data_IF_021720871142
#
_entry.id   IF_021720871142
#
_cell.length_a   1.000
_cell.length_b   1.000
_cell.length_c   1.000
_cell.angle_alpha   90.00
_cell.angle_beta   90.00
_cell.angle_gamma   90.00
#
_symmetry.space_group_name_H-M   'P 1'
#
loop_
_entity.id
_entity.type
_entity.pdbx_description
1 polymer ?
#
# COMPACT_ATOMS: atom_id res chain seq x y z
N UNK A 1 30.43 11.99 -53.35
CA UNK A 1 29.19 12.55 -52.81
C UNK A 1 27.93 11.79 -52.75
N UNK A 2 28.08 11.05 -54.29
CA UNK A 2 26.65 9.67 -54.08
C UNK A 2 26.97 8.76 -53.21
N UNK A 3 28.22 8.06 -52.78
CA UNK A 3 28.50 6.85 -51.52
C UNK A 3 28.08 7.09 -50.08
N UNK A 4 28.33 8.52 -49.89
CA UNK A 4 28.43 9.53 -48.35
C UNK A 4 26.16 9.41 -48.27
N UNK A 5 26.00 9.83 -49.45
CA UNK A 5 24.31 9.90 -49.36
C UNK A 5 23.82 8.21 -48.88
N UNK A 6 24.18 7.70 -50.41
CA UNK A 6 23.78 6.17 -49.72
C UNK A 6 24.09 4.98 -48.35
N UNK A 7 25.09 5.53 -47.87
CA UNK A 7 25.41 4.97 -46.52
C UNK A 7 24.72 6.17 -45.71
N UNK A 8 24.35 6.93 -45.32
CA UNK A 8 23.64 7.95 -44.78
C UNK A 8 22.03 7.25 -45.13
N UNK A 9 21.59 6.82 -46.01
CA UNK A 9 20.58 6.35 -46.49
C UNK A 9 20.24 4.97 -46.02
N UNK A 10 21.08 4.21 -46.02
CA UNK A 10 21.48 2.73 -45.22
C UNK A 10 21.53 2.95 -43.93
N UNK A 11 22.07 3.88 -43.22
CA UNK A 11 21.96 3.87 -41.92
C UNK A 11 21.05 4.34 -41.26
N UNK A 12 20.07 5.54 -42.07
CA UNK A 12 18.74 5.64 -41.58
C UNK A 12 17.64 4.59 -41.53
N UNK A 13 17.50 3.73 -42.58
CA UNK A 13 16.48 2.65 -42.68
C UNK A 13 17.27 1.32 -41.68
N UNK A 14 18.20 1.38 -41.45
CA UNK A 14 18.95 0.53 -39.96
C UNK A 14 18.16 1.52 -38.81
N UNK A 15 18.61 2.30 -38.76
CA UNK A 15 17.80 3.48 -37.49
C UNK A 15 15.96 2.52 -37.43
N UNK A 16 15.43 2.13 -38.47
CA UNK A 16 14.06 1.87 -38.13
C UNK A 16 14.10 0.32 -37.95
N UNK A 17 14.77 -0.26 -36.82
CA UNK A 17 14.82 -1.44 -36.25
C UNK A 17 13.50 -2.09 -35.51
N UNK A 18 13.22 -3.34 -36.70
CA UNK A 18 11.85 -3.90 -35.84
C UNK A 18 11.99 -4.48 -34.05
N UNK A 19 11.16 -4.16 -33.77
CA UNK A 19 10.90 -3.55 -32.10
C UNK A 19 10.17 -5.39 -31.97
N UNK A 20 10.84 -6.56 -31.52
CA UNK A 20 10.70 -7.78 -31.43
C UNK A 20 9.81 -8.50 -30.12
N UNK A 21 8.82 -9.22 -30.45
CA UNK A 21 7.94 -9.55 -29.25
C UNK A 21 6.19 -8.76 -29.43
N UNK A 22 5.24 -8.99 -28.03
CA UNK A 22 3.76 -8.68 -28.62
C UNK A 22 3.98 -7.23 -28.03
N UNK A 23 3.31 -6.46 -28.22
CA UNK A 23 3.07 -5.05 -27.89
C UNK A 23 1.90 -5.39 -27.05
N UNK A 24 1.87 -4.55 -25.28
CA UNK A 24 1.02 -5.47 -24.96
C UNK A 24 -0.43 -4.38 -25.37
N UNK A 25 -1.58 -5.15 -25.14
CA UNK A 25 -2.69 -5.01 -25.54
C UNK A 25 -3.51 -5.16 -23.87
N UNK A 26 -4.16 -4.03 -23.57
CA UNK A 26 -4.62 -3.89 -21.96
C UNK A 26 -5.73 -5.99 -22.21
N UNK A 27 -5.92 -6.64 -21.15
CA UNK A 27 -7.20 -7.94 -21.14
C UNK A 27 -8.37 -7.81 -20.93
N UNK A 28 -9.07 -7.98 -21.81
CA UNK A 28 -10.41 -8.13 -21.55
C UNK A 28 -10.62 -8.81 -20.26
N UNK A 29 -11.46 -8.35 -19.31
CA UNK A 29 -11.77 -8.58 -18.24
C UNK A 29 -13.39 -9.05 -18.17
N UNK A 30 -14.00 -9.84 -17.49
CA UNK A 30 -15.48 -9.78 -17.84
C UNK A 30 -15.41 -8.93 -15.92
N UNK A 31 -16.19 -8.06 -15.79
CA UNK A 31 -16.20 -7.26 -14.95
C UNK A 31 -18.41 -7.50 -14.65
N UNK A 32 -18.29 -7.76 -13.47
CA UNK A 32 -19.61 -7.48 -13.03
C UNK A 32 -19.91 -6.24 -12.94
N UNK A 33 -21.89 -5.94 -13.38
CA UNK A 33 -22.13 -5.04 -13.46
C UNK A 33 -22.71 -4.42 -12.66
N UNK A 34 -22.61 -4.72 -11.66
CA UNK A 34 -22.80 -4.38 -10.16
C UNK A 34 -21.80 -4.76 -8.84
N UNK A 35 -22.17 -3.94 -8.01
CA UNK A 35 -21.56 -4.50 -6.76
C UNK A 35 -22.70 -5.43 -5.92
N UNK A 36 -22.31 -6.47 -5.27
CA UNK A 36 -23.00 -7.28 -4.15
C UNK A 36 -23.67 -6.40 -3.09
N UNK A 37 -24.85 -6.05 -2.60
CA UNK A 37 -25.22 -5.29 -1.63
C UNK A 37 -26.49 -4.61 -1.78
N UNK A 38 -27.62 -4.53 -0.77
CA UNK A 38 -28.66 -3.97 -0.85
C UNK A 38 -29.24 -2.86 -1.48
N UNK A 39 -28.11 -2.07 -1.50
CA UNK A 39 -28.35 -0.39 -2.17
C UNK A 39 -27.37 -0.47 -3.64
N UNK A 40 -27.11 -1.86 -3.70
CA UNK A 40 -25.68 -1.46 -4.85
C UNK A 40 -26.63 -1.58 -6.40
N UNK A 41 -27.67 -1.81 -6.49
CA UNK A 41 -28.29 -2.06 -7.88
C UNK A 41 -29.41 -0.99 -8.64
N UNK A 42 -29.62 0.02 -8.31
CA UNK A 42 -30.11 1.08 -8.45
C UNK A 42 -29.27 1.73 -9.49
N UNK A 43 -29.34 1.35 -10.94
CA UNK A 43 -29.03 2.41 -11.88
C UNK A 43 -28.48 3.79 -12.05
N UNK A 44 -29.63 4.32 -10.99
CA UNK A 44 -29.40 6.23 -10.21
C UNK A 44 -28.07 6.40 -9.60
N UNK A 45 -28.26 5.06 -8.86
CA UNK A 45 -26.98 5.31 -7.85
C UNK A 45 -25.58 4.94 -8.51
N UNK A 46 -25.46 4.58 -9.93
CA UNK A 46 -24.26 4.40 -10.62
C UNK A 46 -23.81 5.20 -11.45
N UNK A 47 -25.04 6.47 -11.62
CA UNK A 47 -24.82 7.63 -12.53
C UNK A 47 -23.97 8.64 -11.19
N UNK A 48 -24.38 8.64 -9.74
CA UNK A 48 -24.07 9.25 -8.62
C UNK A 48 -22.12 9.36 -8.93
N UNK A 49 -21.63 10.63 -8.60
CA UNK A 49 -20.45 10.56 -7.94
C UNK A 49 -19.76 9.92 -7.46
N UNK A 50 -18.82 9.00 -7.21
CA UNK A 50 -18.15 8.26 -6.06
C UNK A 50 -18.07 9.03 -5.00
N UNK A 51 -18.92 7.96 -4.00
CA UNK A 51 -18.07 8.79 -2.29
C UNK A 51 -16.42 9.10 -2.78
N UNK A 52 -15.72 7.68 -3.25
CA UNK A 52 -14.14 8.17 -3.48
C UNK A 52 -13.34 8.93 -4.13
N UNK A 53 -14.28 9.90 -4.81
CA UNK A 53 -14.03 10.78 -5.53
C UNK A 53 -13.71 12.39 -4.20
N UNK A 54 -14.61 12.38 -2.87
CA UNK A 54 -14.58 13.48 -2.24
C UNK A 54 -12.42 13.10 -1.83
N UNK A 55 -11.91 14.01 -1.17
CA UNK A 55 -10.56 13.70 -0.85
C UNK A 55 -10.67 13.32 0.56
N UNK A 56 -9.94 13.09 1.01
CA UNK A 56 -10.28 12.28 2.91
C UNK A 56 -10.54 13.51 3.81
N UNK A 57 -10.16 14.98 3.40
CA UNK A 57 -10.22 16.20 4.46
C UNK A 57 -11.94 15.82 4.20
N UNK A 58 -12.34 16.48 3.20
CA UNK A 58 -13.87 16.17 3.38
C UNK A 58 -14.90 15.00 4.20
N UNK A 59 -14.91 13.86 3.48
CA UNK A 59 -14.64 12.90 3.96
C UNK A 59 -14.72 12.66 5.92
N UNK A 60 -13.67 13.29 6.37
CA UNK A 60 -12.86 12.72 7.98
C UNK A 60 -13.15 14.70 8.00
N UNK A 61 -13.88 14.45 8.73
CA UNK A 61 -14.63 16.14 9.10
C UNK A 61 -13.81 16.69 10.64
N UNK A 62 -13.35 15.99 11.33
CA UNK A 62 -12.92 16.36 12.86
C UNK A 62 -11.18 16.37 12.33
N UNK A 63 -10.97 17.71 12.74
CA UNK A 63 -9.55 18.68 12.44
C UNK A 63 -8.62 18.28 13.39
N UNK A 64 -8.99 17.19 13.95
CA UNK A 64 -8.01 16.86 14.99
C UNK A 64 -7.46 15.83 13.97
N UNK A 65 -8.39 14.53 13.67
CA UNK A 65 -8.00 13.53 12.93
C UNK A 65 -7.96 13.80 11.72
N UNK A 66 -7.59 15.13 11.00
CA UNK A 66 -7.14 15.69 9.81
C UNK A 66 -5.74 16.11 10.30
N UNK A 67 -5.39 16.56 11.11
CA UNK A 67 -4.08 17.07 11.67
C UNK A 67 -2.70 15.81 11.72
N UNK A 68 -3.61 14.40 12.59
CA UNK A 68 -2.95 13.08 12.66
C UNK A 68 -2.74 12.70 11.04
N UNK A 69 -3.53 12.71 10.43
CA UNK A 69 -3.85 12.16 9.05
C UNK A 69 -2.11 13.17 8.15
N UNK A 70 -2.04 14.31 8.13
CA UNK A 70 -1.08 15.23 7.47
C UNK A 70 0.01 15.00 8.40
N UNK A 71 0.16 14.84 9.35
CA UNK A 71 1.26 14.30 10.51
C UNK A 71 2.18 12.74 9.61
N UNK A 72 1.40 12.35 9.50
CA UNK A 72 1.46 10.46 9.14
C UNK A 72 1.76 11.07 7.92
N UNK A 73 1.30 11.73 7.25
CA UNK A 73 1.53 11.55 5.36
C UNK A 73 3.01 12.02 5.39
N UNK A 74 3.48 12.87 6.57
CA UNK A 74 4.84 13.42 6.13
C UNK A 74 5.74 12.56 6.98
N UNK A 75 5.50 11.70 8.31
CA UNK A 75 6.56 11.60 8.91
C UNK A 75 6.45 9.64 9.21
N UNK A 76 5.68 9.37 8.52
CA UNK A 76 6.18 7.53 8.51
C UNK A 76 6.89 7.42 7.95
N UNK A 77 7.29 6.58 8.36
CA UNK A 77 8.56 5.41 7.71
C UNK A 77 8.19 4.92 6.19
N UNK A 78 6.73 3.96 6.40
CA UNK A 78 6.73 3.37 5.29
C UNK A 78 6.62 4.45 4.11
N UNK A 79 5.67 5.83 3.93
CA UNK A 79 6.13 6.53 2.81
C UNK A 79 7.19 6.81 2.55
N UNK A 80 8.08 7.36 3.66
CA UNK A 80 9.45 7.64 3.00
C UNK A 80 9.88 6.36 1.94
N UNK A 81 10.15 5.27 2.76
CA UNK A 81 10.54 3.88 2.21
C UNK A 81 9.83 3.94 0.80
N UNK A 82 8.42 3.76 0.73
CA UNK A 82 7.78 4.06 -0.57
C UNK A 82 9.02 5.19 -1.42
N UNK A 83 8.92 5.83 -1.46
CA UNK A 83 9.54 7.20 -1.63
C UNK A 83 10.88 6.70 -2.27
N UNK A 84 11.77 6.13 -1.81
CA UNK A 84 13.04 5.82 -1.55
C UNK A 84 12.95 4.43 -2.81
N UNK A 85 11.57 4.20 -2.49
CA UNK A 85 11.36 2.79 -3.80
C UNK A 85 11.50 3.71 -5.13
N UNK A 86 11.00 4.23 -5.30
CA UNK A 86 10.83 4.93 -6.42
C UNK A 86 12.11 5.53 -6.84
N UNK A 87 12.67 6.58 -6.25
CA UNK A 87 14.03 6.79 -6.78
C UNK A 87 14.96 5.74 -6.78
N UNK A 88 14.95 4.30 -6.45
CA UNK A 88 15.96 3.37 -6.91
C UNK A 88 15.50 2.79 -8.00
N UNK A 89 13.93 2.81 -8.15
CA UNK A 89 13.33 2.29 -9.55
C UNK A 89 13.72 3.39 -10.79
N UNK A 90 13.76 4.59 -10.71
CA UNK A 90 13.91 5.55 -11.54
C UNK A 90 15.68 5.31 -11.86
N UNK A 91 16.50 5.38 -11.33
CA UNK A 91 18.01 4.90 -11.16
C UNK A 91 17.96 4.01 -11.75
N UNK A 92 17.32 2.46 -11.43
CA UNK A 92 17.80 1.30 -12.52
C UNK A 92 16.85 1.67 -13.98
N UNK A 93 16.11 2.25 -14.22
CA UNK A 93 15.66 2.32 -15.63
C UNK A 93 17.05 3.25 -16.00
N UNK A 94 17.21 4.42 -15.48
CA UNK A 94 18.24 5.46 -15.87
C UNK A 94 19.72 4.53 -16.54
N UNK A 95 19.58 3.47 -15.70
CA UNK A 95 20.75 2.12 -15.82
C UNK A 95 20.66 1.78 -16.76
N UNK A 96 19.30 1.12 -17.07
CA UNK A 96 19.31 0.05 -18.43
C UNK A 96 18.93 1.34 -19.84
N UNK A 97 18.40 2.25 -19.42
CA UNK A 97 18.20 2.90 -20.79
C UNK A 97 19.84 3.72 -20.88
N UNK A 98 20.91 3.97 -20.24
CA UNK A 98 22.16 4.57 -20.44
C UNK A 98 22.73 3.02 -21.08
N UNK A 99 22.19 1.71 -21.72
CA UNK A 99 22.63 0.79 -22.82
C UNK A 99 22.22 1.50 -24.02
N UNK A 100 21.21 2.16 -24.24
CA UNK A 100 21.02 2.41 -25.34
C UNK A 100 22.15 3.71 -25.64
N UNK A 101 23.05 4.35 -25.12
CA UNK A 101 24.09 5.19 -25.59
C UNK A 101 25.33 4.38 -25.50
N UNK A 102 26.06 5.20 -26.50
CA UNK A 102 27.78 4.81 -27.01
C UNK A 102 28.41 4.46 -24.84
N UNK A 103 29.38 4.05 -24.71
CA UNK A 103 29.79 3.91 -23.22
C UNK A 103 31.28 4.22 -23.95
N UNK A 104 31.49 5.31 -23.11
CA UNK A 104 33.34 5.46 -23.57
C UNK A 104 34.20 5.12 -21.93
N UNK A 105 35.28 4.51 -21.66
CA UNK A 105 36.20 3.75 -20.87
C UNK A 105 37.61 4.12 -20.93
N UNK A 106 38.06 4.42 -19.88
CA UNK A 106 39.70 5.00 -20.06
C UNK A 106 40.07 3.24 -19.55
N UNK A 107 40.80 3.56 -19.86
CA UNK A 107 41.77 2.06 -19.03
C UNK A 107 43.45 2.49 -18.90
N UNK A 108 43.71 1.76 -18.27
CA UNK A 108 45.33 1.99 -17.46
C UNK A 108 46.30 0.62 -17.52
N UNK A 109 46.73 0.40 -18.18
CA UNK A 109 47.44 -1.17 -17.59
C UNK A 109 49.17 -0.56 -17.62
N UNK A 110 49.44 -1.42 -16.36
CA UNK A 110 51.03 -1.40 -16.39
C UNK A 110 51.65 -2.61 -16.27
N UNK A 111 52.21 -3.11 -17.32
CA UNK A 111 52.78 -4.40 -17.39
C UNK A 111 54.14 -4.75 -17.30
N UNK A 112 54.67 -5.66 -16.58
CA UNK A 112 56.05 -5.65 -16.72
C UNK A 112 56.33 -7.47 -16.24
N UNK A 113 57.36 -8.02 -17.12
CA UNK A 113 58.43 -9.38 -16.65
C UNK A 113 59.13 -9.56 -17.84
N UNK A 114 59.21 -11.18 -17.34
CA UNK A 114 60.47 -11.98 -18.29
C UNK A 114 60.06 -12.12 -19.32
N UNK A 115 60.53 -12.32 -20.54
CA UNK A 115 60.46 -13.26 -21.34
C UNK A 115 60.94 -14.62 -21.40
N UNK A 116 59.96 -15.65 -21.20
CA UNK A 116 60.84 -17.18 -20.86
C UNK A 116 61.42 -17.71 -21.96
N UNK A 117 61.83 -17.14 -22.94
CA UNK A 117 62.14 -17.82 -24.57
C UNK A 117 63.52 -16.61 -23.85
N UNK A 118 63.63 -15.31 -24.55
CA UNK A 118 64.80 -14.63 -24.58
C UNK A 118 65.13 -14.22 -23.51
N UNK A 119 64.97 -14.51 -22.25
CA UNK A 119 65.22 -14.00 -20.73
C UNK A 119 65.02 -12.23 -20.81
N UNK A 120 64.73 -11.59 -21.85
CA UNK A 120 64.28 -10.19 -21.96
C UNK A 120 63.69 -9.68 -20.87
N UNK A 121 63.80 -8.73 -20.24
CA UNK A 121 62.87 -8.01 -18.92
C UNK A 121 62.15 -6.73 -20.21
N UNK A 122 60.70 -6.72 -20.15
CA UNK A 122 60.14 -5.38 -20.12
C UNK A 122 59.07 -4.97 -19.66
N UNK A 123 58.92 -3.67 -19.51
CA UNK A 123 57.86 -2.60 -18.80
C UNK A 123 57.12 -2.00 -20.20
N UNK A 124 56.01 -1.92 -19.80
CA UNK A 124 55.05 -1.15 -20.58
C UNK A 124 54.09 -0.64 -20.05
N UNK A 125 53.85 0.88 -20.22
CA UNK A 125 52.40 1.29 -19.69
C UNK A 125 51.60 1.94 -20.97
N UNK A 126 50.14 1.16 -21.11
CA UNK A 126 49.06 1.36 -22.10
C UNK A 126 48.66 2.27 -21.52
N UNK A 127 47.85 3.04 -22.39
CA UNK A 127 46.74 3.82 -22.15
C UNK A 127 45.66 4.06 -23.19
N UNK A 128 44.28 3.97 -22.66
CA UNK A 128 43.68 3.75 -23.67
C UNK A 128 42.11 4.57 -23.77
N UNK A 129 41.78 5.44 -24.26
CA UNK A 129 40.25 5.37 -24.27
C UNK A 129 39.39 4.68 -25.32
N UNK A 130 38.55 3.61 -25.10
CA UNK A 130 37.65 2.88 -25.22
C UNK A 130 36.06 3.42 -25.56
N UNK A 131 35.52 3.16 -27.10
CA UNK A 131 34.11 3.46 -26.93
C UNK A 131 33.62 2.17 -27.64
N UNK A 132 32.59 1.92 -26.61
CA UNK A 132 31.33 0.77 -27.30
C UNK A 132 30.10 0.92 -27.36
N UNK A 133 29.11 0.58 -27.95
CA UNK A 133 27.81 0.96 -28.98
C UNK A 133 27.14 -0.07 -29.18
N UNK A 134 26.25 -0.60 -28.64
CA UNK A 134 25.82 -1.99 -29.43
C UNK A 134 24.58 -0.97 -30.00
N UNK A 135 23.92 -1.54 -30.80
CA UNK A 135 23.28 -0.96 -32.13
C UNK A 135 21.81 -2.34 -31.55
N UNK A 136 21.03 -1.82 -31.41
CA UNK A 136 19.86 -2.22 -31.30
C UNK A 136 18.80 -2.36 -32.34
N UNK A 137 18.82 -3.23 -32.91
CA UNK A 137 18.25 -3.80 -34.26
C UNK A 137 16.91 -4.59 -34.13
N UNK A 138 17.43 -4.97 -33.07
CA UNK A 138 16.01 -6.42 -33.13
C UNK A 138 15.38 -5.21 -31.73
N UNK A 139 15.41 -4.46 -31.23
CA UNK A 139 14.69 -3.90 -30.30
C UNK A 139 15.05 -4.05 -28.60
N UNK A 140 15.82 -5.31 -28.47
CA UNK A 140 16.45 -5.74 -27.22
C UNK A 140 16.34 -4.79 -25.86
N UNK A 141 17.09 -3.68 -26.43
CA UNK A 141 17.24 -2.48 -25.33
C UNK A 141 16.54 -1.53 -25.09
N UNK A 142 15.62 -1.34 -25.89
CA UNK A 142 14.20 -0.93 -26.01
C UNK A 142 13.00 -1.66 -25.58
N UNK A 143 12.91 -2.61 -25.85
CA UNK A 143 12.02 -4.08 -25.10
C UNK A 143 12.55 -3.62 -23.13
N UNK A 144 13.96 -3.85 -23.03
CA UNK A 144 13.91 -3.88 -21.64
C UNK A 144 13.78 -1.94 -20.97
N UNK A 145 13.93 -1.51 -21.50
CA UNK A 145 14.08 0.11 -21.13
C UNK A 145 12.32 0.14 -20.52
N UNK A 146 11.58 -0.61 -21.75
CA UNK A 146 9.95 -0.39 -21.37
C UNK A 146 9.52 -1.61 -20.34
N UNK A 147 10.31 -2.71 -20.42
CA UNK A 147 10.50 -3.19 -19.17
C UNK A 147 10.50 -2.41 -17.53
N UNK A 148 11.56 -2.23 -17.66
CA UNK A 148 12.10 -0.83 -16.56
C UNK A 148 11.13 0.44 -16.29
N UNK A 149 10.79 1.02 -17.38
CA UNK A 149 9.74 2.24 -17.39
C UNK A 149 8.72 1.68 -16.58
N UNK A 150 7.85 0.74 -17.12
CA UNK A 150 6.73 -0.26 -16.92
C UNK A 150 6.86 -0.34 -15.23
N UNK A 151 7.76 -1.26 -14.46
CA UNK A 151 8.35 -1.30 -13.47
C UNK A 151 8.39 -0.29 -12.51
N UNK A 152 9.15 1.10 -12.97
CA UNK A 152 8.73 2.46 -12.03
C UNK A 152 7.41 2.70 -12.24
N UNK A 153 6.68 2.37 -13.27
CA UNK A 153 5.12 2.96 -13.22
C UNK A 153 4.51 1.97 -11.97
N UNK A 154 4.76 0.62 -12.06
CA UNK A 154 3.86 -0.10 -10.90
C UNK A 154 4.91 0.51 -9.50
N UNK A 155 6.09 0.93 -9.26
CA UNK A 155 6.46 1.26 -8.20
C UNK A 155 5.53 2.97 -7.62
N UNK A 156 5.65 3.58 -8.53
CA UNK A 156 4.90 4.57 -8.62
C UNK A 156 3.12 4.32 -7.79
N UNK A 157 2.64 3.52 -7.85
CA UNK A 157 1.11 2.99 -8.02
C UNK A 157 1.17 2.11 -6.26
N UNK A 158 2.16 1.59 -6.50
CA UNK A 158 2.55 0.85 -4.86
C UNK A 158 2.79 2.06 -3.79
N UNK A 159 3.36 3.09 -4.18
CA UNK A 159 3.53 4.59 -3.02
C UNK A 159 2.04 4.53 -3.01
N UNK A 160 1.11 5.04 -3.99
CA UNK A 160 -0.38 5.69 -3.52
C UNK A 160 -0.83 4.41 -3.16
N UNK A 161 -0.98 3.26 -3.06
CA UNK A 161 -1.25 1.84 -2.34
C UNK A 161 -0.94 2.12 -0.76
N UNK A 162 0.34 2.50 -0.89
CA UNK A 162 0.67 3.09 1.10
C UNK A 162 0.01 4.07 1.65
N UNK A 163 0.03 4.97 0.33
CA UNK A 163 -0.58 6.47 1.03
C UNK A 163 -2.08 6.15 1.14
N UNK A 164 -2.91 5.36 0.62
CA UNK A 164 -4.43 5.12 0.62
C UNK A 164 -4.72 4.28 2.13
N UNK A 165 -3.12 3.29 2.37
CA UNK A 165 -3.54 2.50 3.45
C UNK A 165 -3.32 3.17 4.82
N UNK A 166 -2.38 4.16 4.20
CA UNK A 166 -1.70 4.40 5.82
C UNK A 166 -3.16 5.98 6.38
N UNK A 167 -3.33 6.68 5.21
CA UNK A 167 -4.57 7.61 5.85
C UNK A 167 -5.96 6.34 6.43
N UNK A 168 -6.12 5.64 5.81
CA UNK A 168 -7.12 4.66 6.27
C UNK A 168 -7.05 4.07 7.99
N UNK A 169 -5.38 3.53 7.74
CA UNK A 169 -5.39 2.86 9.03
C UNK A 169 -5.07 3.61 10.38
N UNK A 170 -5.10 5.20 10.04
CA UNK A 170 -4.57 6.50 11.57
C UNK A 170 -5.95 6.61 11.21
N UNK A 171 -7.02 6.76 10.09
CA UNK A 171 -8.43 6.94 11.05
C UNK A 171 -9.50 5.60 11.19
N UNK A 172 -8.77 4.51 11.01
CA UNK A 172 -9.69 3.18 11.75
C UNK A 172 -9.15 3.40 13.00
N UNK A 173 -7.87 3.48 13.41
CA UNK A 173 -7.32 3.28 14.57
C UNK A 173 -7.68 4.55 15.60
N UNK A 174 -7.71 6.13 15.26
CA UNK A 174 -8.46 7.02 15.57
C UNK A 174 -9.88 6.69 15.99
N UNK A 175 -10.76 6.01 14.95
CA UNK A 175 -12.25 5.94 15.50
C UNK A 175 -12.40 4.57 16.95
N UNK A 176 -11.40 3.90 16.65
CA UNK A 176 -11.52 2.55 17.81
C UNK A 176 -10.75 3.58 18.88
N UNK A 177 -9.56 4.69 18.98
CA UNK A 177 -9.33 5.43 20.03
C UNK A 177 -10.73 6.12 20.59
N UNK A 178 -11.16 6.73 19.70
CA UNK A 178 -12.30 7.27 20.54
C UNK A 178 -13.69 6.26 20.82
N UNK A 179 -14.20 5.03 20.20
CA UNK A 179 -14.35 3.83 20.80
C UNK A 179 -14.01 3.70 21.98
N UNK A 180 -13.14 3.43 22.61
CA UNK A 180 -12.22 2.91 23.73
C UNK A 180 -12.70 4.23 24.65
N UNK A 181 -12.55 5.62 24.52
CA UNK A 181 -12.56 6.54 25.24
C UNK A 181 -14.12 6.62 25.78
N UNK A 182 -15.10 6.15 24.78
CA UNK A 182 -16.31 6.69 24.96
C UNK A 182 -16.95 5.25 26.02
N UNK A 183 -16.09 4.34 25.84
CA UNK A 183 -16.39 2.54 26.45
C UNK A 183 -16.29 3.21 28.27
N UNK A 184 -14.57 3.92 28.36
CA UNK A 184 -14.15 4.18 29.51
C UNK A 184 -14.99 5.21 30.22
N UNK A 185 -15.59 5.95 29.32
CA UNK A 185 -16.82 7.00 30.02
C UNK A 185 -17.77 6.44 30.70
N UNK A 186 -18.52 5.54 29.58
CA UNK A 186 -19.69 4.90 30.44
C UNK A 186 -19.45 4.03 31.45
N UNK A 187 -18.36 3.52 31.70
CA UNK A 187 -17.70 2.32 32.63
C UNK A 187 -17.61 3.17 34.06
N UNK A 188 -17.17 4.81 33.78
CA UNK A 188 -16.62 5.47 34.86
C UNK A 188 -18.16 6.28 35.37
N UNK A 189 -18.85 6.19 34.46
CA UNK A 189 -20.24 7.02 34.60
C UNK A 189 -21.12 5.74 35.40
N UNK A 190 -21.12 4.53 34.83
CA UNK A 190 -21.59 3.32 35.51
C UNK A 190 -21.04 3.11 37.02
N UNK A 191 -20.05 2.83 37.11
CA UNK A 191 -19.51 3.33 38.53
C UNK A 191 -19.64 4.22 39.12
N UNK A 192 -19.74 5.61 39.25
CA UNK A 192 -20.44 6.30 40.21
C UNK A 192 -22.04 6.19 40.77
N UNK A 193 -22.71 5.68 39.26
CA UNK A 193 -23.94 5.13 39.54
C UNK A 193 -24.03 3.98 40.77
N UNK A 194 -23.26 3.20 40.60
CA UNK A 194 -23.35 1.94 41.19
C UNK A 194 -22.84 2.10 42.62
N UNK A 195 -21.96 3.22 42.89
CA UNK A 195 -21.18 3.59 44.55
C UNK A 195 -22.70 4.08 45.08
N UNK A 196 -23.68 5.22 44.24
CA UNK A 196 -25.11 5.65 44.96
C UNK A 196 -25.93 4.40 44.64
N UNK A 197 -25.60 3.48 44.28
CA UNK A 197 -26.55 1.96 44.74
C UNK A 197 -26.37 1.77 45.87
N UNK A 198 -24.70 1.36 46.22
CA UNK A 198 -24.49 0.53 47.24
C UNK A 198 -24.62 1.58 48.84
N UNK A 199 -24.41 2.51 48.47
CA UNK A 199 -25.17 3.69 49.50
C UNK A 199 -26.78 3.49 49.81
N UNK A 200 -27.12 3.54 48.84
CA UNK A 200 -28.58 3.41 48.91
C UNK A 200 -29.26 1.93 50.00
N UNK A 201 -28.53 0.96 49.05
CA UNK A 201 -29.05 -0.15 49.72
C UNK A 201 -28.21 -0.71 51.19
N UNK A 202 -27.13 0.04 51.52
CA UNK A 202 -26.32 -0.06 52.91
C UNK A 202 -27.37 0.78 54.10
N UNK A 203 -27.74 1.91 53.67
CA UNK A 203 -28.44 2.95 54.50
C UNK A 203 -29.88 1.98 54.52
N UNK A 204 -30.34 1.55 54.11
CA UNK A 204 -31.64 0.58 54.23
C UNK A 204 -31.87 -0.73 54.71
N UNK A 205 -30.17 -1.06 54.22
CA UNK A 205 -29.89 -2.29 55.01
C UNK A 205 -29.95 -1.71 56.82
N UNK A 206 -29.27 -0.61 57.23
CA UNK A 206 -29.33 0.17 58.53
C UNK A 206 -30.43 0.09 59.41
N UNK A 207 -31.25 0.66 58.39
CA UNK A 207 -33.12 0.78 59.04
C UNK A 207 -33.74 -0.59 58.78
N UNK A 208 -33.06 -1.76 58.46
CA UNK A 208 -34.01 -2.89 58.33
C UNK A 208 -34.51 -2.82 57.69
N UNK A 209 -34.90 -2.15 56.01
CA UNK A 209 -35.82 -2.48 55.05
C UNK A 209 -34.54 -3.12 53.68
N UNK A 210 -33.40 -3.44 54.21
CA UNK A 210 -32.93 -4.33 52.72
C UNK A 210 -31.75 -5.36 53.72
N UNK A 211 -31.75 -6.34 53.08
CA UNK A 211 -31.24 -7.56 53.17
C UNK A 211 -29.53 -7.04 53.15
N UNK A 212 -28.68 -7.92 53.54
CA UNK A 212 -26.91 -7.87 53.65
C UNK A 212 -26.97 -8.58 52.01
N UNK A 213 -27.55 -9.40 51.75
CA UNK A 213 -27.84 -9.88 50.20
C UNK A 213 -27.52 -8.70 48.96
N UNK A 214 -28.54 -7.88 49.43
CA UNK A 214 -28.42 -6.47 48.34
C UNK A 214 -27.85 -5.84 48.47
N UNK A 215 -27.09 -5.23 49.45
CA UNK A 215 -25.63 -4.79 49.45
C UNK A 215 -24.41 -5.38 48.91
N UNK A 216 -24.45 -6.79 48.97
CA UNK A 216 -23.77 -7.48 48.37
C UNK A 216 -23.91 -7.85 47.11
N UNK A 217 -24.95 -7.55 46.58
CA UNK A 217 -25.06 -7.81 44.97
C UNK A 217 -24.79 -6.82 44.42
N UNK A 218 -24.92 -5.31 45.06
CA UNK A 218 -24.48 -4.13 45.06
C UNK A 218 -23.01 -3.77 44.49
N UNK A 219 -22.56 -4.51 45.92
CA UNK A 219 -20.81 -3.99 45.43
C UNK A 219 -20.43 -5.18 44.56
N UNK A 220 -20.78 -6.18 44.27
CA UNK A 220 -20.89 -7.16 43.32
C UNK A 220 -20.92 -6.42 41.65
N UNK A 221 -21.82 -5.43 41.20
CA UNK A 221 -21.53 -4.97 40.04
C UNK A 221 -20.59 -3.79 40.18
N UNK A 222 -20.82 -2.98 41.65
CA UNK A 222 -19.60 -1.73 41.51
C UNK A 222 -18.25 -2.54 41.10
N UNK A 223 -17.87 -3.58 41.99
CA UNK A 223 -16.59 -4.22 41.64
C UNK A 223 -16.05 -4.98 40.36
N UNK A 224 -17.54 -5.40 39.32
CA UNK A 224 -17.22 -5.64 38.11
C UNK A 224 -17.59 -4.61 37.19
N UNK A 225 -17.81 -3.69 37.59
CA UNK A 225 -17.46 -2.00 36.50
C UNK A 225 -16.00 -1.44 37.17
N UNK A 226 -15.63 -1.65 38.11
CA UNK A 226 -14.63 -1.01 38.68
C UNK A 226 -13.16 -2.10 37.76
N UNK A 227 -13.37 -3.42 37.90
CA UNK A 227 -12.31 -4.18 37.20
C UNK A 227 -11.94 -3.73 35.65
N UNK A 228 -13.03 -3.01 35.01
CA UNK A 228 -13.23 -2.98 33.57
C UNK A 228 -12.61 -1.41 33.25
N UNK A 229 -12.21 -0.95 34.29
CA UNK A 229 -11.42 0.68 33.87
C UNK A 229 -10.10 -0.06 33.65
N UNK A 230 -9.05 -0.80 34.27
CA UNK A 230 -7.85 -0.68 33.89
C UNK A 230 -7.69 -1.36 32.58
N UNK A 231 -8.60 -2.32 32.30
CA UNK A 231 -8.13 -2.90 31.25
C UNK A 231 -8.75 -1.94 30.17
N UNK A 232 -9.46 -1.29 30.08
CA UNK A 232 -10.09 -0.12 28.92
C UNK A 232 -8.69 1.01 28.98
N UNK A 233 -7.97 1.27 29.82
CA UNK A 233 -7.50 2.26 30.33
C UNK A 233 -5.61 1.48 29.05
N UNK A 234 -5.66 0.34 29.38
CA UNK A 234 -4.57 -0.55 28.89
C UNK A 234 -4.88 -0.39 27.83
N UNK A 235 -6.05 -0.35 27.01
CA UNK A 235 -6.24 -1.09 25.51
C UNK A 235 -6.11 0.74 25.00
N UNK A 236 -6.52 1.67 25.63
CA UNK A 236 -6.13 3.30 25.29
C UNK A 236 -4.70 3.64 25.14
N UNK A 237 -3.78 3.29 26.26
CA UNK A 237 -2.68 3.25 25.86
C UNK A 237 -1.92 2.61 24.75
N UNK A 238 -2.03 1.23 23.98
CA UNK A 238 -2.04 0.33 23.33
C UNK A 238 -2.55 1.13 21.86
N UNK A 239 -3.71 1.52 21.78
CA UNK A 239 -4.26 2.01 20.92
C UNK A 239 -3.77 3.65 20.12
N UNK A 240 -3.25 4.38 21.63
CA UNK A 240 -1.96 5.70 21.30
C UNK A 240 -1.07 5.31 20.85
N UNK A 241 -0.29 4.09 21.27
CA UNK A 241 1.00 3.71 20.93
C UNK A 241 1.15 3.14 19.11
N UNK A 242 0.13 2.53 19.09
CA UNK A 242 -0.24 2.06 17.77
C UNK A 242 -0.51 3.54 16.26
N UNK A 243 -1.07 4.72 16.94
CA UNK A 243 -1.08 5.63 15.93
C UNK A 243 0.15 6.27 15.89
N UNK A 244 1.24 6.64 17.02
CA UNK A 244 2.12 7.52 17.23
C UNK A 244 3.07 6.67 16.32
N UNK A 245 2.74 5.10 16.03
CA UNK A 245 3.85 4.43 15.02
C UNK A 245 3.61 4.94 13.64
N UNK A 246 2.14 4.96 13.55
CA UNK A 246 1.87 5.44 11.74
C UNK A 246 2.21 7.01 11.45
N UNK A 247 2.23 7.92 12.65
CA UNK A 247 2.83 9.06 12.72
C UNK A 247 4.52 9.28 12.69
N UNK A 248 5.20 8.35 12.83
CA UNK A 248 6.38 8.00 13.00
C UNK A 248 6.95 8.31 14.74
N UNK A 249 6.09 8.82 15.14
CA UNK A 249 6.54 9.41 16.45
C UNK A 249 6.90 7.96 17.47
N UNK A 250 8.16 8.40 18.83
CA UNK A 250 7.45 7.40 19.58
C UNK A 250 6.21 7.63 20.47
N UNK A 251 6.15 7.12 21.43
CA UNK A 251 4.88 6.49 21.99
C UNK A 251 4.40 8.36 22.89
N UNK A 252 3.55 8.60 22.96
CA UNK A 252 2.71 9.55 23.90
C UNK A 252 0.91 9.92 24.10
N UNK A 253 0.85 10.70 24.59
CA UNK A 253 -0.54 10.55 24.36
C UNK A 253 -1.11 11.26 22.90
N UNK A 254 -2.11 10.84 22.57
CA UNK A 254 -2.81 11.23 21.55
C UNK A 254 -4.22 12.35 21.61
N UNK A 255 -4.00 13.32 20.87
CA UNK A 255 -4.66 14.73 21.56
C UNK A 255 -6.29 14.15 20.89
N UNK A 256 -7.29 14.43 21.16
CA UNK A 256 -8.97 13.97 20.66
C UNK A 256 -9.59 15.53 20.41
N UNK A 257 -9.92 14.96 19.30
CA UNK A 257 -10.99 15.90 18.90
C UNK A 257 -12.55 15.90 19.28
N UNK A 258 -13.39 15.37 18.49
CA UNK A 258 -14.97 15.41 18.32
C UNK A 258 -15.15 13.89 18.94
N UNK A 259 -15.93 14.09 20.03
CA UNK A 259 -16.06 13.02 20.66
C UNK A 259 -16.98 11.99 19.42
N UNK A 260 -16.70 10.39 20.04
CA UNK A 260 -17.72 9.50 18.74
C UNK A 260 -18.83 9.65 18.20
N UNK A 261 -19.98 10.24 19.68
CA UNK A 261 -20.82 10.81 19.57
C UNK A 261 -21.21 11.91 18.93
N UNK A 262 -20.63 12.70 18.66
CA UNK A 262 -20.54 13.85 17.85
C UNK A 262 -20.32 14.28 16.32
N UNK A 263 -19.17 13.14 15.87
CA UNK A 263 -18.93 12.83 14.83
C UNK A 263 -20.30 12.57 13.49
N UNK A 264 -19.67 13.55 12.35
CA UNK A 264 -20.73 13.63 11.56
C UNK A 264 -20.49 12.40 10.35
N UNK A 265 -21.60 11.61 10.15
CA UNK A 265 -21.57 10.58 9.11
C UNK A 265 -21.62 11.27 8.05
N UNK A 266 -20.85 11.04 6.82
CA UNK A 266 -21.52 11.69 5.25
C UNK A 266 -23.04 11.09 4.69
N UNK A 267 -24.07 11.74 4.47
CA UNK A 267 -25.01 11.96 4.35
C UNK A 267 -25.66 10.64 3.28
N UNK A 268 -24.72 10.58 2.72
CA UNK A 268 -24.94 9.40 1.77
C UNK A 268 -23.14 8.81 0.74
N UNK A 269 -23.38 7.46 0.79
CA UNK A 269 -22.11 6.72 0.27
C UNK A 269 -22.33 5.97 -0.76
N UNK A 270 -22.39 6.64 -2.24
CA UNK A 270 -22.73 6.39 -3.12
C UNK A 270 -21.66 5.34 -3.86
N UNK A 271 -21.17 4.27 -4.46
CA UNK A 271 -20.39 3.29 -4.80
C UNK A 271 -19.91 3.87 -6.12
N UNK A 272 -20.27 4.28 -6.85
CA UNK A 272 -19.80 4.74 -8.33
C UNK A 272 -20.31 3.75 -9.31
N UNK A 273 -19.83 3.74 -10.47
CA UNK A 273 -19.67 2.69 -12.14
C UNK A 273 -18.51 1.59 -11.00
N UNK A 274 -18.94 0.24 -11.44
CA UNK A 274 -17.63 -0.54 -11.02
C UNK A 274 -16.44 -0.74 -12.17
N UNK A 275 -16.64 -0.50 -13.00
CA UNK A 275 -15.89 0.01 -14.15
C UNK A 275 -14.72 0.68 -13.77
N UNK A 276 -15.42 1.82 -13.39
CA UNK A 276 -14.34 3.36 -12.76
C UNK A 276 -13.20 2.60 -11.44
N UNK A 277 -13.28 1.39 -11.19
CA UNK A 277 -12.32 0.83 -10.15
C UNK A 277 -11.48 0.52 -10.53
N UNK A 278 -10.99 0.17 -11.85
CA UNK A 278 -9.90 -0.53 -12.66
C UNK A 278 -8.65 0.82 -13.07
N UNK A 279 -9.68 1.73 -13.35
CA UNK A 279 -8.67 3.12 -13.30
C UNK A 279 -8.65 4.10 -12.05
N UNK A 280 -9.40 3.44 -11.00
CA UNK A 280 -9.03 4.22 -9.73
C UNK A 280 -7.41 3.60 -8.75
N UNK A 281 -8.30 2.05 -8.66
CA UNK A 281 -7.30 1.30 -7.69
C UNK A 281 -5.96 1.38 -7.66
N UNK A 282 -5.02 1.88 -6.86
CA UNK A 282 -4.04 1.79 -7.54
C UNK A 282 -2.76 0.76 -7.53
N UNK A 283 -3.48 -0.73 -6.28
CA UNK A 283 -3.41 -1.79 -6.50
C UNK A 283 -3.57 -2.65 -7.81
N UNK A 284 -4.85 -2.12 -8.28
CA UNK A 284 -4.76 -2.88 -9.81
C UNK A 284 -4.09 -2.16 -11.06
N UNK A 285 -3.81 -0.76 -10.62
CA UNK A 285 -2.80 -0.10 -11.70
C UNK A 285 -1.37 -0.99 -11.51
N UNK A 286 -0.95 -1.58 -10.25
CA UNK A 286 0.57 -1.89 -10.09
C UNK A 286 0.45 -3.37 -10.75
N UNK A 287 -0.35 -3.96 -10.84
CA UNK A 287 -0.83 -5.27 -11.25
C UNK A 287 -0.68 -4.92 -12.49
N UNK A 288 -1.26 -4.29 -13.44
CA UNK A 288 -1.31 -3.95 -14.56
C UNK A 288 0.11 -3.46 -15.34
N UNK A 289 0.64 -2.56 -14.56
CA UNK A 289 2.35 -2.35 -15.01
C UNK A 289 3.40 -3.11 -14.63
N UNK A 290 2.93 -4.30 -13.75
CA UNK A 290 3.46 -5.54 -13.57
C UNK A 290 3.84 -6.41 -15.16
N UNK A 291 3.00 -6.33 -15.24
CA UNK A 291 2.07 -7.12 -16.35
C UNK A 291 2.81 -6.57 -18.00
N UNK A 292 2.55 -5.30 -18.02
CA UNK A 292 3.55 -4.29 -19.13
C UNK A 292 4.84 -4.88 -18.68
N UNK A 293 5.43 -4.54 -17.97
CA UNK A 293 6.99 -5.08 -17.74
C UNK A 293 7.14 -6.54 -18.10
N UNK A 294 6.94 -7.71 -17.72
CA UNK A 294 7.13 -8.86 -17.96
C UNK A 294 6.57 -9.24 -19.61
N UNK A 295 5.19 -8.69 -20.15
CA UNK A 295 4.84 -8.71 -21.70
C UNK A 295 6.70 -7.89 -22.41
N UNK A 296 7.20 -7.27 -22.09
CA UNK A 296 8.16 -6.25 -22.47
C UNK A 296 9.33 -7.40 -22.37
N UNK A 297 9.45 -8.17 -21.47
CA UNK A 297 10.38 -8.89 -21.34
C UNK A 297 9.90 -10.46 -22.54
N UNK A 298 9.15 -10.48 -22.76
CA UNK A 298 9.13 -11.62 -24.21
C UNK A 298 9.68 -11.22 -25.09
N UNK A 299 10.02 -9.95 -25.06
CA UNK A 299 10.47 -9.06 -26.29
C UNK A 299 11.66 -9.28 -26.36
N UNK A 300 12.58 -9.11 -25.08
CA UNK A 300 13.97 -9.22 -24.66
C UNK A 300 14.49 -10.33 -25.32
N UNK A 301 13.79 -11.51 -24.42
CA UNK A 301 14.12 -12.78 -24.61
C UNK A 301 13.84 -13.14 -26.37
N UNK A 302 13.13 -12.76 -26.86
CA UNK A 302 12.98 -12.98 -28.39
C UNK A 302 14.30 -12.77 -29.61
N UNK A 303 14.43 -11.25 -28.75
CA UNK A 303 15.84 -10.46 -29.50
C UNK A 303 17.33 -11.31 -28.97
N UNK A 304 17.09 -12.18 -27.72
CA UNK A 304 18.14 -12.80 -27.36
C UNK A 304 18.44 -14.24 -28.87
N UNK A 305 17.48 -14.64 -29.76
CA UNK A 305 17.97 -15.15 -31.14
C UNK A 305 18.34 -14.94 -32.17
N UNK A 306 18.63 -13.49 -32.24
CA UNK A 306 18.81 -12.45 -33.44
C UNK A 306 20.37 -12.23 -32.94
N UNK A 307 21.04 -11.67 -33.96
CA UNK A 307 22.37 -11.37 -34.28
C UNK A 307 22.59 -9.70 -33.45
N UNK A 308 23.83 -9.49 -32.31
CA UNK A 308 23.92 -8.73 -32.01
C UNK A 308 24.89 -8.05 -32.63
N UNK A 309 25.05 -6.82 -32.66
CA UNK A 309 25.66 -5.69 -33.69
C UNK A 309 26.51 -5.07 -32.56
N UNK A 310 27.47 -4.66 -32.30
CA UNK A 310 28.45 -3.67 -31.43
C UNK A 310 29.44 -3.02 -32.23
N UNK A 311 29.45 -1.57 -32.14
CA UNK A 311 30.35 -1.07 -32.76
C UNK A 311 31.75 -0.56 -31.33
N UNK A 312 32.92 -1.06 -32.02
CA UNK A 312 33.66 -0.76 -30.79
C UNK A 312 35.00 0.52 -31.45
N UNK A 313 35.21 1.30 -30.82
CA UNK A 313 36.56 1.98 -31.27
C UNK A 313 37.43 2.25 -29.90
N UNK A 314 38.93 2.21 -30.36
CA UNK A 314 39.68 2.18 -29.09
C UNK A 314 41.12 3.53 -29.47
N UNK A 315 41.28 4.32 -28.48
CA UNK A 315 42.63 4.90 -29.17
C UNK A 315 43.63 5.43 -27.83
N UNK A 316 44.70 4.83 -28.34
CA UNK A 316 46.17 5.01 -26.85
C UNK A 316 47.06 5.48 -27.18
N UNK A 317 47.86 5.50 -26.60
CA UNK A 317 49.43 4.59 -26.31
C UNK A 317 50.36 4.14 -25.53
N UNK A 318 51.08 3.52 -26.12
CA UNK A 318 51.65 2.15 -25.29
C UNK A 318 53.04 3.18 -25.21
N UNK A 319 53.83 3.17 -24.31
CA UNK A 319 54.90 3.74 -23.60
C UNK A 319 55.95 2.30 -22.92
N UNK A 320 56.80 1.85 -23.08
CA UNK A 320 57.83 0.98 -22.60
C UNK A 320 58.94 0.69 -23.27
N UNK A 321 59.69 0.08 -22.87
CA UNK A 321 60.75 -0.94 -23.05
C UNK A 321 60.58 -2.13 -23.86
N UNK A 322 60.24 -2.21 -25.38
CA UNK A 322 60.26 -3.58 -25.87
C UNK A 322 61.30 -4.79 -25.68
N UNK A 323 61.24 -5.78 -25.96
CA UNK A 323 62.27 -7.10 -25.68
C UNK A 323 63.28 -7.12 -26.34
N UNK A 324 63.66 -6.36 -27.79
CA UNK A 324 64.45 -6.16 -28.64
C UNK A 324 65.33 -4.84 -28.65
N UNK A 325 64.63 -3.72 -27.63
CA UNK A 325 65.10 -2.76 -27.92
C UNK A 325 65.79 -1.87 -26.49
N UNK A 326 66.76 -1.10 -26.17
CA UNK A 326 67.38 -1.03 -25.20
C UNK A 326 66.64 0.64 -25.32
N UNK A 327 66.22 0.85 -26.47
CA UNK A 327 65.23 2.54 -25.93
C UNK A 327 63.28 2.26 -25.57
N UNK A 328 63.12 3.57 -25.05
CA UNK A 328 62.10 3.53 -24.64
C UNK A 328 61.28 3.94 -25.51
N UNK A 329 60.22 3.10 -26.20
CA UNK A 329 59.29 3.78 -27.16
C UNK A 329 58.00 4.23 -26.99
N UNK A 330 57.42 5.09 -27.61
CA UNK A 330 56.16 5.85 -27.45
C UNK A 330 55.19 5.40 -28.90
N UNK A 331 54.36 4.48 -28.68
CA UNK A 331 53.99 4.48 -30.37
C UNK A 331 52.38 4.81 -30.07
N UNK A 332 51.78 5.87 -30.40
CA UNK A 332 50.06 5.69 -30.68
C UNK A 332 49.46 4.55 -31.20
N UNK A 333 48.21 3.91 -30.62
CA UNK A 333 48.13 3.01 -31.52
C UNK A 333 45.81 3.17 -31.33
N UNK A 334 44.86 3.09 -32.38
CA UNK A 334 44.38 3.26 -32.53
C UNK A 334 42.93 1.95 -33.17
N UNK A 335 42.51 1.51 -32.86
CA UNK A 335 41.54 0.74 -33.15
C UNK A 335 39.76 1.20 -33.84
N UNK A 336 39.12 0.22 -34.84
CA UNK A 336 37.78 0.39 -34.77
C UNK A 336 37.13 -1.20 -35.10
N UNK A 337 36.28 -1.50 -34.53
CA UNK A 337 35.20 -2.63 -35.10
C UNK A 337 34.09 -2.43 -35.12
N UNK A 338 33.49 -3.52 -35.87
CA UNK A 338 32.29 -4.00 -35.92
C UNK A 338 32.42 -5.64 -35.54
N UNK A 339 31.37 -6.19 -34.10
CA UNK A 339 31.50 -7.03 -33.99
C UNK A 339 30.17 -7.56 -34.43
N UNK A 340 30.46 -8.38 -34.91
CA UNK A 340 28.35 -9.53 -34.82
C UNK A 340 28.37 -10.70 -33.99
N UNK A 341 27.72 -11.29 -33.17
CA UNK A 341 27.30 -12.36 -32.67
C UNK A 341 26.31 -12.96 -33.02
N UNK A 342 26.19 -13.83 -33.50
CA UNK A 342 24.79 -14.83 -33.44
C UNK A 342 24.88 -16.59 -32.78
N UNK A 343 24.17 -16.29 -31.38
CA UNK A 343 24.10 -17.71 -30.96
C UNK A 343 23.40 -18.67 -32.26
N UNK A 344 24.08 -20.23 -32.23
CA UNK A 344 24.21 -21.03 -33.42
C UNK A 344 23.76 -21.70 -32.45
N UNK A 345 24.08 -22.19 -31.48
CA UNK A 345 23.74 -23.53 -30.34
C UNK A 345 23.77 -22.71 -28.82
N UNK A 346 22.85 -22.84 -28.25
CA UNK A 346 23.21 -22.56 -27.17
C UNK A 346 22.56 -23.91 -26.10
N UNK A 347 22.37 -25.22 -26.07
CA UNK A 347 21.98 -26.11 -25.30
C UNK A 347 20.52 -26.10 -24.91
N UNK A 348 20.08 -24.92 -25.99
CA UNK A 348 18.68 -25.12 -25.22
C UNK A 348 18.30 -23.58 -24.33
N UNK A 349 19.32 -23.18 -23.57
CA UNK A 349 19.33 -21.81 -22.93
C UNK A 349 17.98 -20.85 -23.94
N UNK A 350 18.15 -20.26 -24.90
CA UNK A 350 17.34 -19.11 -25.55
C UNK A 350 15.81 -19.30 -24.96
N UNK A 351 15.44 -21.32 -25.60
CA UNK A 351 14.49 -21.18 -25.77
C UNK A 351 13.70 -21.24 -23.93
N UNK A 352 14.59 -21.81 -23.31
CA UNK A 352 14.14 -21.73 -21.85
C UNK A 352 13.63 -20.48 -21.54
N UNK A 353 14.72 -19.61 -21.70
CA UNK A 353 14.91 -18.36 -21.63
C UNK A 353 13.06 -17.89 -21.90
N UNK A 354 12.93 -17.87 -23.02
CA UNK A 354 11.67 -17.20 -23.70
C UNK A 354 10.58 -18.24 -22.93
N UNK A 355 10.05 -19.45 -23.01
CA UNK A 355 9.61 -20.11 -21.95
C UNK A 355 9.16 -19.27 -20.47
N UNK A 356 10.51 -19.07 -20.01
CA UNK A 356 10.57 -18.14 -18.96
C UNK A 356 9.99 -17.39 -18.56
N UNK A 357 10.18 -16.44 -19.94
CA UNK A 357 9.27 -14.85 -20.12
C UNK A 357 7.82 -14.88 -20.29
N UNK A 358 7.50 -16.34 -21.06
CA UNK A 358 6.30 -16.47 -21.54
C UNK A 358 5.19 -16.91 -20.45
N UNK A 359 5.86 -17.85 -19.58
CA UNK A 359 5.32 -18.08 -17.80
C UNK A 359 5.34 -17.00 -16.98
N UNK A 360 6.29 -16.16 -17.05
CA UNK A 360 6.06 -14.95 -15.98
C UNK A 360 5.09 -13.70 -16.35
N UNK A 361 5.09 -13.87 -18.08
CA UNK A 361 3.67 -12.90 -17.98
C UNK A 361 2.39 -13.49 -18.14
N UNK A 362 1.86 -15.02 -18.12
CA UNK A 362 1.22 -15.40 -17.62
C UNK A 362 0.64 -15.38 -16.02
N UNK A 363 1.97 -15.28 -15.32
CA UNK A 363 1.91 -15.66 -14.15
C UNK A 363 0.73 -13.99 -13.64
N UNK A 364 2.11 -13.01 -14.08
CA UNK A 364 1.25 -11.35 -14.17
C UNK A 364 0.15 -11.00 -14.62
N UNK A 365 -0.35 -11.55 -15.90
CA UNK A 365 -2.07 -11.78 -15.90
C UNK A 365 -3.21 -12.20 -14.95
N UNK A 366 -2.72 -13.41 -14.10
CA UNK A 366 -3.22 -14.44 -13.01
C UNK A 366 -3.50 -13.21 -12.28
N UNK A 367 -2.28 -12.55 -11.78
CA UNK A 367 -1.92 -11.67 -10.25
C UNK A 367 -2.95 -10.27 -11.26
N UNK A 368 -2.94 -10.03 -12.00
CA UNK A 368 -3.85 -8.86 -12.44
C UNK A 368 -5.37 -8.92 -12.40
N UNK A 369 -5.49 -10.02 -12.92
CA UNK A 369 -7.19 -10.63 -12.60
C UNK A 369 -7.63 -11.23 -10.99
N UNK A 370 -6.40 -11.67 -10.44
CA UNK A 370 -6.88 -12.00 -8.76
C UNK A 370 -7.28 -10.52 -8.49
N UNK A 371 -6.07 -9.66 -8.36
CA UNK A 371 -6.28 -7.99 -8.21
C UNK A 371 -7.90 -7.42 -8.05
N UNK A 372 -7.93 -7.75 -9.61
CA UNK A 372 -9.36 -7.09 -9.95
C UNK A 372 -10.53 -8.06 -8.97
N UNK A 373 -10.35 -9.18 -9.05
CA UNK A 373 -11.27 -10.31 -8.04
C UNK A 373 -11.57 -9.46 -6.67
N UNK A 374 -10.43 -9.53 -6.18
CA UNK A 374 -10.23 -9.05 -4.52
C UNK A 374 -10.74 -7.91 -4.73
N UNK A 375 -10.27 -6.75 -5.65
CA UNK A 375 -10.98 -4.94 -5.51
C UNK A 375 -12.50 -5.16 -5.43
N UNK A 376 -13.48 -5.79 -6.26
CA UNK A 376 -14.72 -6.00 -6.23
C UNK A 376 -15.34 -6.88 -4.90
N UNK A 377 -14.70 -7.80 -3.93
CA UNK A 377 -14.95 -8.57 -3.48
C UNK A 377 -14.81 -7.50 -2.07
N UNK A 378 -13.63 -7.13 -2.20
CA UNK A 378 -13.20 -5.35 -0.85
C UNK A 378 -14.69 -4.73 -1.12
N UNK A 379 -14.95 -3.91 -2.29
CA UNK A 379 -15.87 -3.20 -2.01
C UNK A 379 -17.43 -4.14 -1.94
N UNK A 380 -17.99 -4.71 -2.56
CA UNK A 380 -18.72 -5.56 -1.98
C UNK A 380 -18.96 -5.60 -0.15
N UNK A 381 -17.98 -6.25 0.41
CA UNK A 381 -17.42 -6.33 1.88
C UNK A 381 -18.09 -5.47 2.36
N UNK A 382 -17.39 -4.46 1.70
CA UNK A 382 -17.20 -2.98 2.57
C UNK A 382 -18.86 -2.19 2.78
N UNK A 383 -19.58 -2.48 1.49
CA UNK A 383 -20.86 -1.83 1.61
C UNK A 383 -22.16 -3.11 2.72
N UNK A 384 -21.74 -4.11 2.22
CA UNK A 384 -22.51 -4.78 3.00
C UNK A 384 -21.89 -4.85 4.76
N UNK A 385 -20.94 -4.12 4.93
CA UNK A 385 -20.73 -4.39 6.23
C UNK A 385 -20.90 -2.90 6.85
N UNK A 386 -21.21 -1.90 5.88
CA UNK A 386 -21.52 -0.35 6.30
C UNK A 386 -22.94 -0.61 6.60
N UNK A 387 -23.71 -0.56 5.88
CA UNK A 387 -25.52 -1.44 6.10
C UNK A 387 -25.36 -2.06 7.22
N UNK A 388 -24.73 -2.99 7.40
CA UNK A 388 -25.30 -3.64 8.64
C UNK A 388 -25.21 -3.27 9.75
N UNK A 389 -23.99 -2.58 10.15
CA UNK A 389 -23.55 -1.55 11.24
C UNK A 389 -24.41 -0.50 11.36
N UNK A 390 -24.76 0.05 10.23
CA UNK A 390 -25.95 1.16 10.88
C UNK A 390 -27.19 0.53 10.88
N UNK A 391 -27.41 -0.52 10.50
CA UNK A 391 -29.17 -0.93 10.83
C UNK A 391 -28.42 -1.57 12.19
N UNK A 392 -27.72 -2.21 12.41
CA UNK A 392 -26.90 -2.28 14.15
C UNK A 392 -27.09 -1.65 14.95
N UNK A 393 -26.01 -0.39 14.69
CA UNK A 393 -26.42 0.92 15.57
C UNK A 393 -27.58 1.50 15.90
N UNK A 394 -28.45 1.47 14.86
CA UNK A 394 -30.05 1.99 15.19
C UNK A 394 -30.88 1.37 15.90
N UNK A 395 -30.77 -0.37 15.91
CA UNK A 395 -31.15 -1.03 17.18
C UNK A 395 -30.95 -1.31 18.36
N UNK A 396 -29.47 -1.38 18.18
CA UNK A 396 -28.81 -0.65 19.78
C UNK A 396 -29.36 0.67 20.61
N UNK A 397 -29.22 1.16 19.38
CA UNK A 397 -29.68 2.35 20.24
C UNK A 397 -31.03 2.79 20.59
N UNK A 398 -31.59 2.01 20.37
CA UNK A 398 -33.49 1.88 20.78
C UNK A 398 -33.48 0.58 21.62
N UNK A 399 -32.74 -0.53 22.03
CA UNK A 399 -32.58 -0.96 22.67
C UNK A 399 -32.00 -0.18 24.21
N UNK A 400 -30.96 0.17 24.17
CA UNK A 400 -30.33 1.46 25.45
C UNK A 400 -31.57 2.32 25.74
N UNK A 401 -32.31 2.94 25.19
CA UNK A 401 -33.30 3.83 25.36
C UNK A 401 -34.51 3.19 25.88
N UNK A 402 -34.78 1.95 25.77
CA UNK A 402 -35.85 1.15 26.74
C UNK A 402 -35.58 0.28 27.44
N UNK A 403 -34.00 -0.07 28.14
CA UNK A 403 -33.44 -0.17 29.21
C UNK A 403 -33.06 0.87 29.81
N UNK A 404 -32.67 1.67 29.53
CA UNK A 404 -32.76 3.36 30.54
C UNK A 404 -33.94 3.56 31.16
N UNK A 405 -35.18 3.38 30.16
CA UNK A 405 -36.49 3.75 30.89
C UNK A 405 -37.07 2.36 31.70
N UNK A 406 -36.63 1.14 31.81
CA UNK A 406 -36.94 0.17 32.38
C UNK A 406 -35.72 0.27 33.53
N UNK A 407 -35.10 0.82 33.49
CA UNK A 407 -33.94 0.99 35.32
C UNK A 407 -34.64 2.41 36.12
N UNK A 408 -34.90 3.55 34.95
CA UNK A 408 -35.92 4.25 35.24
C UNK A 408 -36.95 3.74 36.24
N UNK A 409 -38.27 3.09 35.62
CA UNK A 409 -38.98 2.51 36.42
C UNK A 409 -38.74 1.36 37.62
N UNK A 410 -37.96 0.40 37.61
CA UNK A 410 -37.83 -0.69 38.45
C UNK A 410 -37.09 0.47 39.54
N UNK A 411 -36.16 1.49 39.78
CA UNK A 411 -35.61 2.53 40.71
C UNK A 411 -36.80 2.80 41.41
N UNK A 412 -37.95 3.64 40.62
CA UNK A 412 -38.90 3.96 41.52
C UNK A 412 -40.05 2.60 41.93
N UNK A 413 -40.20 1.43 41.66
CA UNK A 413 -40.79 0.84 42.22
C UNK A 413 -40.00 0.48 43.62
N UNK A 414 -38.74 0.21 43.58
CA UNK A 414 -37.85 -0.26 44.40
C UNK A 414 -38.38 0.61 46.04
N UNK A 415 -37.99 2.05 45.40
CA UNK A 415 -38.30 2.79 45.86
C UNK A 415 -39.64 2.92 46.96
N UNK A 416 -40.35 2.70 46.16
CA UNK A 416 -41.88 2.68 46.87
C UNK A 416 -42.05 1.62 47.26
N UNK A 417 -41.20 0.08 47.28
CA UNK A 417 -41.46 -0.83 48.27
C UNK A 417 -42.22 -1.90 47.62
N UNK A 418 -42.80 -1.61 46.16
CA UNK A 418 -43.22 -2.58 45.68
C UNK A 418 -42.85 -3.46 44.53
N UNK A 419 -41.13 -3.43 44.63
CA UNK A 419 -40.12 -4.70 44.37
C UNK A 419 -38.76 -4.91 44.91
N UNK A 420 -38.50 -6.17 44.85
CA UNK A 420 -36.76 -5.95 45.00
C UNK A 420 -35.79 -5.49 44.36
N UNK A 421 -34.38 -5.34 45.50
CA UNK A 421 -33.84 -4.85 44.72
C UNK A 421 -32.82 -5.73 43.14
N UNK A 422 -33.20 -6.88 43.14
CA UNK A 422 -32.97 -7.85 42.41
C UNK A 422 -33.44 -7.15 40.67
N UNK A 423 -34.48 -6.45 40.67
CA UNK A 423 -35.27 -6.28 39.40
C UNK A 423 -34.63 -5.05 39.02
N UNK A 424 -33.89 -3.94 40.12
CA UNK A 424 -33.32 -2.81 39.40
C UNK A 424 -31.50 -3.22 39.26
N UNK A 425 -31.40 -4.13 40.13
CA UNK A 425 -29.66 -4.49 39.58
C UNK A 425 -29.61 -5.30 38.02
N UNK A 426 -30.50 -6.37 37.72
CA UNK A 426 -30.86 -7.12 36.63
C UNK A 426 -30.99 -5.97 35.64
N UNK A 427 -31.68 -4.70 35.46
CA UNK A 427 -32.14 -3.46 34.42
C UNK A 427 -30.54 -2.53 34.54
N UNK A 428 -29.69 -2.50 35.71
CA UNK A 428 -28.69 -1.77 35.30
C UNK A 428 -27.17 -2.48 34.63
N UNK A 429 -27.65 -4.00 34.82
CA UNK A 429 -26.55 -4.51 34.66
C UNK A 429 -26.86 -5.07 32.81
N UNK A 430 -27.89 -4.90 32.47
CA UNK A 430 -28.40 -5.20 31.08
C UNK A 430 -28.20 -3.47 30.64
N UNK A 431 -28.25 -2.93 30.99
CA UNK A 431 -28.56 -1.25 30.26
C UNK A 431 -26.79 -0.90 30.02
N UNK A 432 -26.07 -1.34 31.30
CA UNK A 432 -24.57 -1.09 31.00
C UNK A 432 -23.90 -2.33 29.82
N UNK A 433 -24.51 -3.28 29.85
CA UNK A 433 -24.02 -3.76 28.90
C UNK A 433 -24.45 -3.63 27.37
N UNK A 434 -25.24 -2.99 27.46
CA UNK A 434 -26.16 -2.33 26.34
C UNK A 434 -25.59 -1.15 25.62
N UNK A 435 -24.84 -0.41 26.70
CA UNK A 435 -24.59 1.21 26.29
C UNK A 435 -22.91 0.94 25.90
N UNK A 436 -22.44 0.04 26.79
CA UNK A 436 -21.03 -0.55 25.65
C UNK A 436 -21.04 -1.27 24.57
N UNK A 437 -22.20 -2.33 24.22
CA UNK A 437 -22.45 -2.67 23.13
C UNK A 437 -23.10 -1.69 21.91
N UNK A 438 -23.22 -0.43 22.12
CA UNK A 438 -23.84 0.37 21.59
C UNK A 438 -22.80 1.20 21.48
N UNK A 439 -21.72 1.13 22.00
CA UNK A 439 -20.12 2.09 21.25
C UNK A 439 -19.59 1.71 20.34
N UNK A 440 -18.98 -0.13 20.89
CA UNK A 440 -18.72 -0.59 19.70
C UNK A 440 -19.70 -0.65 18.73
N UNK A 441 -20.75 -0.35 18.27
CA UNK A 441 -21.46 -0.58 17.09
C UNK A 441 -21.87 0.40 16.52
N UNK A 442 -21.22 2.20 17.44
CA UNK A 442 -20.55 3.54 16.68
C UNK A 442 -19.56 3.38 16.26
N UNK A 443 -18.65 2.69 16.78
CA UNK A 443 -17.07 2.57 16.15
C UNK A 443 -16.84 1.82 14.92
N UNK A 444 -17.47 0.54 14.83
CA UNK A 444 -17.87 -0.67 13.76
C UNK A 444 -18.34 0.14 12.73
N UNK A 445 -19.17 0.97 12.71
CA UNK A 445 -20.07 1.95 11.28
C UNK A 445 -18.88 2.74 11.25
N UNK A 446 -17.84 3.51 11.82
CA UNK A 446 -16.94 4.39 11.17
C UNK A 446 -15.53 3.97 10.82
N UNK A 447 -15.39 2.12 10.82
CA UNK A 447 -14.37 2.25 10.52
C UNK A 447 -14.69 0.95 9.35
N UNK A 448 -16.35 1.15 9.23
CA UNK A 448 -17.00 0.06 7.94
C UNK A 448 -16.72 1.29 7.02
N UNK A 449 -17.17 2.34 7.09
CA UNK A 449 -16.95 3.95 6.26
C UNK A 449 -15.62 3.96 5.68
N UNK A 450 -14.73 4.06 6.74
CA UNK A 450 -13.12 3.99 6.43
C UNK A 450 -12.60 2.76 5.36
N UNK A 451 -13.29 1.95 5.81
CA UNK A 451 -12.59 0.94 5.28
C UNK A 451 -13.49 0.85 3.36
N UNK A 452 -15.08 1.33 3.26
CA UNK A 452 -15.52 1.61 2.36
C UNK A 452 -14.71 2.24 1.25
N UNK A 453 -14.19 3.81 2.05
CA UNK A 453 -13.33 4.65 1.54
C UNK A 453 -12.18 4.07 0.19
N UNK A 454 -11.49 3.06 1.58
CA UNK A 454 -10.63 2.67 1.47
C UNK A 454 -10.27 1.72 -0.03
N UNK A 455 -11.50 0.75 0.32
CA UNK A 455 -12.09 -0.13 -1.36
C UNK A 455 -12.50 0.05 -2.32
N UNK A 456 -13.45 1.70 -2.53
CA UNK A 456 -12.90 1.98 -3.50
C UNK A 456 -11.86 3.29 -4.26
N UNK A 457 -10.91 3.23 -3.22
CA UNK A 457 -9.79 4.16 -4.20
C UNK A 457 -9.41 5.03 -4.04
N UNK A 458 -10.62 5.76 -2.39
CA UNK A 458 -10.47 7.41 -2.57
C UNK A 458 -9.08 7.44 -1.84
N UNK A 459 -8.67 8.72 -1.81
CA UNK A 459 -7.54 9.13 -0.21
C UNK A 459 -6.00 9.76 -0.66
N UNK A 460 -6.16 9.00 -1.82
CA UNK A 460 -4.97 9.39 -2.84
C UNK A 460 -4.46 10.44 -4.42
N UNK A 461 -6.04 11.29 -4.11
CA UNK A 461 -6.42 12.14 -5.10
C UNK A 461 -5.95 13.53 -3.99
#
# INVERSE_FOLDING_TARGET
>A
MRTWQLLASAILFLMAGCMLGPDYRRPAVQISSGYRGPAGSSEAQSKASSFADLPWWQVFRDPQLQELIRTALKQNYDMQLATERINAARAQLAITRSSLFPQLQGSGDLTGGKDPSSQAKFRYLALSADVAFQLDLFGRLRRATEAARAHLLATEEAQRTVLLTLVSDVASDYFTLLQLDLQLQITRDTVKTQEDSVKLTSFRLDHGVATRLDVLQAQQVLDSANAQIPDLERQIGQEEDAINILLGNYPQDVSRGLALTQQQLPPSVPPGVPSSLLERRPDIRQAEQELIAANAQIGVAKADFFPQVSLTGSSGGVRGRPFTSSMTSQTGIWSYGVQVTQPIFTGGSLSGNLHLAESQREQALITYKQAIQRAFGDVSDALIAYQRFNETRVRQEQQVAHLAETVRLSIMRYRGGTTTYLEVLDGQRSLFAAELTLAQARGNEYQSLVQLYKALGGGWQ
#
